data_IF_650919445575
#
_entry.id   IF_650919445575
#
_cell.length_a   1.000
_cell.length_b   1.000
_cell.length_c   1.000
_cell.angle_alpha   90.00
_cell.angle_beta   90.00
_cell.angle_gamma   90.00
#
_symmetry.space_group_name_H-M   'P 1'
#
loop_
_entity.id
_entity.type
_entity.pdbx_description
1 polymer ?
#
# COMPACT_ATOMS: atom_id res chain seq x y z
N UNK A 1 -22.06 13.08 6.14
CA UNK A 1 -21.61 14.03 5.85
C UNK A 1 -20.52 13.80 5.32
N UNK A 2 -20.25 14.53 3.54
CA UNK A 2 -18.87 14.80 3.32
C UNK A 2 -18.05 14.99 4.62
N UNK A 3 -16.83 13.82 4.59
CA UNK A 3 -15.50 14.13 5.58
C UNK A 3 -14.50 15.63 5.20
N UNK A 4 -14.19 16.57 6.26
CA UNK A 4 -13.64 17.49 5.65
C UNK A 4 -12.27 16.79 4.82
N UNK A 5 -11.62 17.47 3.50
CA UNK A 5 -10.41 16.83 3.12
C UNK A 5 -9.23 17.19 3.94
N UNK A 6 -8.64 15.94 3.63
CA UNK A 6 -6.82 15.34 4.14
C UNK A 6 -6.50 16.68 4.10
N UNK A 7 -6.53 17.22 2.78
CA UNK A 7 -5.02 18.21 2.18
C UNK A 7 -6.08 19.17 1.48
N UNK A 8 -5.51 20.35 1.45
CA UNK A 8 -6.46 21.63 0.81
C UNK A 8 -6.40 21.39 -1.25
N UNK A 9 -7.28 21.88 -1.55
CA UNK A 9 -7.87 21.37 -2.60
C UNK A 9 -6.91 21.46 -4.10
N UNK A 10 -5.98 22.56 -3.96
CA UNK A 10 -4.69 22.89 -4.33
C UNK A 10 -3.44 22.04 -4.16
N UNK A 11 -3.13 21.64 -3.17
CA UNK A 11 -2.28 20.94 -2.24
C UNK A 11 -1.47 20.05 -3.49
N UNK A 12 -0.17 20.04 -3.93
CA UNK A 12 0.64 19.30 -4.83
C UNK A 12 0.63 18.21 -4.25
N UNK A 13 1.19 17.32 -4.99
CA UNK A 13 1.35 15.61 -4.80
C UNK A 13 2.95 15.64 -5.37
N UNK A 14 3.78 14.79 -4.35
CA UNK A 14 4.73 13.97 -4.93
C UNK A 14 4.69 12.73 -5.00
N UNK A 15 5.30 11.92 -6.05
CA UNK A 15 5.19 10.18 -5.97
C UNK A 15 6.40 10.08 -5.94
N UNK A 16 6.84 8.90 -4.69
CA UNK A 16 7.98 8.08 -4.33
C UNK A 16 7.98 6.82 -5.05
N UNK A 17 9.01 5.93 -4.99
CA UNK A 17 8.75 4.67 -5.32
C UNK A 17 10.05 4.17 -6.39
N UNK A 18 10.26 3.12 -6.44
CA UNK A 18 11.44 2.55 -7.34
C UNK A 18 10.84 2.97 -8.79
N UNK A 19 11.86 2.77 -9.80
CA UNK A 19 11.95 2.85 -10.62
C UNK A 19 10.85 1.78 -11.38
N UNK A 20 10.30 2.11 -12.25
CA UNK A 20 9.76 1.63 -12.86
C UNK A 20 8.20 0.84 -12.33
N UNK A 21 7.90 1.42 -11.38
CA UNK A 21 6.93 1.47 -10.40
C UNK A 21 5.28 1.74 -10.96
N UNK A 22 5.73 2.65 -11.95
CA UNK A 22 4.34 3.13 -12.75
C UNK A 22 4.10 5.20 -12.19
N UNK A 23 5.27 5.20 -11.61
CA UNK A 23 4.95 6.66 -10.92
C UNK A 23 4.46 7.77 -12.51
N UNK A 24 5.28 7.43 -13.59
CA UNK A 24 4.84 8.29 -14.30
C UNK A 24 3.55 8.14 -15.49
N UNK A 25 2.81 7.16 -15.11
CA UNK A 25 1.36 6.52 -15.45
C UNK A 25 0.69 7.31 -14.31
N UNK A 26 0.50 6.58 -13.08
CA UNK A 26 0.13 7.43 -12.01
C UNK A 26 -0.02 8.84 -11.92
N UNK A 27 1.18 9.23 -12.49
CA UNK A 27 0.97 10.80 -12.02
C UNK A 27 0.34 11.28 -13.27
N UNK A 28 0.43 10.98 -14.65
CA UNK A 28 -0.71 11.56 -15.30
C UNK A 28 -2.24 10.89 -15.07
N UNK A 29 -2.37 9.95 -14.36
CA UNK A 29 -3.96 9.80 -13.88
C UNK A 29 -4.19 10.93 -12.70
N UNK A 30 -3.65 11.07 -11.89
CA UNK A 30 -3.47 11.79 -10.69
C UNK A 30 -3.36 13.49 -11.67
N UNK A 31 -3.22 13.83 -12.45
CA UNK A 31 -3.01 15.37 -12.97
C UNK A 31 -4.17 15.68 -13.75
N UNK A 32 -4.56 14.39 -14.65
CA UNK A 32 -5.93 14.69 -15.39
C UNK A 32 -7.03 14.87 -14.79
N UNK A 33 -7.29 13.53 -13.34
CA UNK A 33 -8.69 13.44 -12.54
C UNK A 33 -8.74 14.65 -11.80
N UNK A 34 -7.58 15.36 -11.45
CA UNK A 34 -7.26 16.65 -10.84
C UNK A 34 -7.15 18.04 -11.00
N UNK A 35 -7.44 17.79 -12.35
CA UNK A 35 -6.79 18.80 -13.49
C UNK A 35 -5.33 19.50 -13.14
N UNK A 36 -4.86 18.85 -12.73
CA UNK A 36 -3.12 19.49 -12.33
C UNK A 36 -2.02 19.08 -13.68
N UNK A 37 -1.35 19.62 -13.59
CA UNK A 37 -0.42 19.69 -14.31
C UNK A 37 0.68 18.50 -13.81
N UNK A 38 1.37 18.23 -14.76
CA UNK A 38 2.37 16.61 -14.08
C UNK A 38 3.71 17.07 -14.65
N UNK A 39 4.75 16.71 -13.59
CA UNK A 39 6.16 16.99 -14.05
C UNK A 39 6.78 15.72 -12.95
N UNK A 40 7.67 15.26 -14.29
CA UNK A 40 8.31 13.86 -13.95
C UNK A 40 10.29 14.71 -13.59
N UNK A 41 10.26 14.06 -12.70
CA UNK A 41 11.66 15.01 -12.10
C UNK A 41 12.74 13.98 -13.14
N UNK A 42 12.67 12.88 -13.47
CA UNK A 42 13.92 12.01 -14.52
C UNK A 42 13.79 12.92 -15.39
N UNK A 43 12.53 13.12 -16.43
CA UNK A 43 12.38 13.71 -17.54
C UNK A 43 12.72 15.25 -17.42
N UNK A 44 12.31 16.27 -15.97
CA UNK A 44 13.42 17.36 -16.25
C UNK A 44 14.43 17.25 -16.47
N UNK A 45 15.35 16.26 -15.18
CA UNK A 45 16.66 16.35 -15.42
C UNK A 45 17.53 15.84 -17.08
N UNK A 46 16.65 15.40 -17.66
CA UNK A 46 16.92 15.06 -19.23
C UNK A 46 16.88 16.12 -19.96
N UNK A 47 15.77 16.98 -19.84
CA UNK A 47 15.67 18.43 -20.66
C UNK A 47 16.91 19.20 -20.09
N UNK A 48 17.56 18.77 -18.76
CA UNK A 48 18.54 20.00 -18.60
C UNK A 48 19.87 19.52 -18.54
N UNK A 49 20.05 18.49 -18.77
CA UNK A 49 21.27 17.75 -18.73
C UNK A 49 21.57 16.33 -19.57
N UNK A 50 20.29 15.71 -20.81
CA UNK A 50 21.06 15.24 -21.12
C UNK A 50 20.25 13.75 -20.80
N UNK A 51 20.62 12.69 -21.87
CA UNK A 51 20.71 11.31 -21.35
C UNK A 51 20.81 10.88 -19.80
N UNK A 52 20.00 9.92 -18.95
CA UNK A 52 21.26 10.22 -17.35
C UNK A 52 22.26 8.79 -17.35
N UNK A 53 21.51 8.23 -18.81
CA UNK A 53 23.32 7.12 -18.73
C UNK A 53 24.24 7.95 -18.76
N UNK A 54 24.45 8.76 -19.79
CA UNK A 54 24.86 9.54 -20.70
C UNK A 54 26.16 10.26 -19.84
N UNK A 55 25.24 11.35 -19.19
CA UNK A 55 25.46 11.38 -18.31
C UNK A 55 26.21 11.21 -16.83
N UNK A 56 25.55 10.20 -16.17
CA UNK A 56 26.34 8.99 -15.42
C UNK A 56 27.75 8.59 -15.71
N UNK A 57 27.98 8.01 -17.01
CA UNK A 57 29.39 7.89 -17.43
C UNK A 57 29.65 9.05 -18.01
N UNK A 58 29.65 9.95 -17.91
CA UNK A 58 30.65 10.97 -18.13
C UNK A 58 31.13 11.93 -17.18
N UNK A 59 29.98 11.73 -15.94
CA UNK A 59 30.48 12.38 -14.47
C UNK A 59 30.55 11.94 -13.49
N UNK A 60 29.79 10.68 -13.60
CA UNK A 60 29.85 9.56 -11.95
C UNK A 60 27.85 10.45 -11.30
N UNK A 61 27.78 9.33 -10.21
CA UNK A 61 26.89 9.02 -9.73
C UNK A 61 26.73 10.27 -8.80
N UNK A 62 27.85 10.41 -8.47
CA UNK A 62 27.95 11.52 -7.21
C UNK A 62 27.10 13.26 -7.83
N UNK A 63 27.67 13.52 -9.22
CA UNK A 63 27.28 14.82 -9.78
C UNK A 63 25.44 14.12 -10.01
N UNK A 64 25.26 13.17 -10.44
CA UNK A 64 24.08 12.90 -11.01
C UNK A 64 22.99 13.55 -9.53
N UNK A 65 23.64 12.84 -8.39
CA UNK A 65 22.88 13.16 -7.48
C UNK A 65 22.98 14.73 -7.02
N UNK A 66 23.87 15.36 -7.23
CA UNK A 66 23.87 16.74 -6.65
C UNK A 66 22.40 17.46 -7.86
N UNK A 67 23.10 16.90 -9.15
CA UNK A 67 21.83 17.70 -10.01
C UNK A 67 20.26 17.19 -9.56
N UNK A 68 20.09 16.17 -9.46
CA UNK A 68 19.34 15.10 -8.44
C UNK A 68 18.49 15.74 -7.53
N UNK A 69 19.10 16.05 -6.74
CA UNK A 69 18.84 17.35 -4.93
C UNK A 69 18.30 18.57 -5.98
N UNK A 70 18.90 19.22 -6.71
CA UNK A 70 19.10 21.10 -6.86
C UNK A 70 17.41 20.41 -7.59
N UNK A 71 17.24 20.03 -8.58
CA UNK A 71 15.90 20.00 -9.73
C UNK A 71 14.83 19.44 -8.24
N UNK A 72 15.22 18.34 -7.27
CA UNK A 72 13.83 17.80 -6.64
C UNK A 72 13.30 19.02 -5.64
N UNK A 73 14.44 20.27 -4.63
CA UNK A 73 14.24 21.16 -4.34
C UNK A 73 13.33 22.68 -5.09
N UNK A 74 14.26 22.61 -6.22
CA UNK A 74 13.64 23.60 -7.04
C UNK A 74 11.86 23.24 -7.53
N UNK A 75 11.75 22.11 -8.09
CA UNK A 75 10.36 21.31 -8.17
C UNK A 75 9.19 21.55 -6.74
N UNK A 76 9.69 20.97 -5.65
CA UNK A 76 9.08 21.21 -4.56
C UNK A 76 8.95 23.04 -4.00
N UNK A 77 9.34 23.79 -4.79
CA UNK A 77 9.59 25.45 -3.88
C UNK A 77 8.70 25.89 -5.24
N UNK A 78 9.20 25.55 -6.60
CA UNK A 78 8.38 26.47 -7.62
C UNK A 78 6.71 25.84 -7.65
N UNK A 79 6.30 24.68 -7.48
CA UNK A 79 5.16 24.16 -7.30
C UNK A 79 4.52 23.53 -7.25
N UNK A 80 4.01 24.43 -5.31
CA UNK A 80 3.66 24.08 -4.45
C UNK A 80 2.03 23.99 -4.37
N UNK A 81 1.06 24.26 -5.75
CA UNK A 81 -0.04 24.13 -5.92
C UNK A 81 -0.22 24.05 -7.32
N UNK A 82 -1.65 22.72 -7.09
CA UNK A 82 -2.36 22.34 -8.90
C UNK A 82 -1.07 21.80 -9.25
N UNK A 83 -0.32 20.93 -9.02
CA UNK A 83 0.68 19.92 -9.16
C UNK A 83 0.70 18.89 -9.17
N UNK A 84 1.76 17.74 -9.83
CA UNK A 84 1.67 16.39 -9.49
C UNK A 84 2.84 15.74 -9.88
N UNK A 85 4.09 15.80 -8.93
CA UNK A 85 5.43 15.28 -9.34
C UNK A 85 6.09 13.98 -8.94
N UNK A 86 6.72 13.68 -10.29
CA UNK A 86 7.09 12.03 -9.79
C UNK A 86 8.33 12.22 -9.89
N UNK A 87 9.03 11.80 -8.50
CA UNK A 87 10.29 11.84 -8.29
C UNK A 87 11.26 10.55 -8.63
N UNK A 88 12.39 10.66 -9.07
CA UNK A 88 13.71 10.09 -9.68
C UNK A 88 13.76 8.43 -8.21
N UNK A 89 13.95 7.60 -8.33
CA UNK A 89 13.95 6.02 -8.08
C UNK A 89 15.04 5.59 -6.72
N UNK A 90 15.57 7.11 -6.60
CA UNK A 90 16.28 7.07 -5.77
C UNK A 90 16.40 8.35 -5.03
N UNK A 91 16.00 9.17 -5.40
CA UNK A 91 15.35 10.44 -4.53
C UNK A 91 16.24 10.51 -3.26
N UNK A 92 15.26 9.75 -2.15
CA UNK A 92 15.57 9.25 -1.27
C UNK A 92 17.02 8.56 -0.52
N UNK A 93 17.87 8.74 -1.57
CA UNK A 93 18.93 8.38 -0.99
C UNK A 93 19.91 9.32 0.34
N UNK A 94 19.79 10.51 -0.96
CA UNK A 94 20.07 11.77 0.23
C UNK A 94 19.28 12.30 1.16
N UNK A 95 19.69 12.56 2.50
CA UNK A 95 19.58 12.88 3.79
C UNK A 95 18.98 14.65 3.53
N UNK A 96 19.12 15.18 2.49
CA UNK A 96 18.82 16.75 2.03
C UNK A 96 17.87 16.51 1.17
N UNK A 97 17.47 15.47 0.52
CA UNK A 97 15.86 15.32 -0.48
C UNK A 97 14.97 14.65 0.85
N UNK A 98 15.43 13.67 1.38
CA UNK A 98 14.55 13.25 2.36
C UNK A 98 13.90 14.43 3.38
N UNK A 99 14.54 15.39 3.93
CA UNK A 99 14.67 16.36 4.61
C UNK A 99 13.50 17.32 3.70
N UNK A 100 13.61 18.05 2.70
CA UNK A 100 12.94 18.66 1.63
C UNK A 100 11.63 17.59 1.68
N UNK A 101 11.22 16.71 1.37
CA UNK A 101 10.44 15.58 1.30
C UNK A 101 9.32 15.84 2.56
N UNK A 102 9.97 15.68 3.77
CA UNK A 102 9.36 15.51 5.19
C UNK A 102 8.93 16.93 5.58
N UNK A 103 9.90 18.18 4.84
CA UNK A 103 8.91 19.60 4.95
C UNK A 103 7.99 19.89 4.19
N UNK A 104 8.01 19.40 2.74
CA UNK A 104 6.90 19.71 1.96
C UNK A 104 5.50 18.68 2.66
N UNK A 105 5.75 17.27 2.97
CA UNK A 105 4.55 16.50 3.52
C UNK A 105 3.90 18.07 4.85
N UNK A 106 4.95 18.07 5.93
CA UNK A 106 4.61 19.27 6.84
C UNK A 106 4.20 20.42 6.62
N UNK A 107 4.00 21.03 5.55
CA UNK A 107 3.28 21.75 4.87
C UNK A 107 2.10 21.82 4.22
N UNK A 108 1.37 20.33 4.84
CA UNK A 108 -0.03 20.09 4.05
C UNK A 108 0.58 19.24 2.91
N UNK A 109 1.38 18.88 2.07
CA UNK A 109 1.30 17.80 1.07
C UNK A 109 1.22 16.44 1.40
N UNK A 110 0.38 15.59 0.23
CA UNK A 110 0.61 14.18 0.17
C UNK A 110 2.10 13.90 -0.39
N UNK A 111 2.49 13.16 0.23
CA UNK A 111 3.44 12.09 -0.41
C UNK A 111 3.21 10.79 -0.60
N UNK A 112 2.76 10.34 -1.79
CA UNK A 112 2.53 8.91 -2.12
C UNK A 112 3.26 7.91 -2.77
N UNK A 113 3.77 7.05 -1.77
CA UNK A 113 4.42 5.86 -1.97
C UNK A 113 3.57 4.83 -3.28
N UNK A 114 4.11 4.16 -4.21
CA UNK A 114 3.86 3.67 -5.39
C UNK A 114 4.66 2.67 -5.54
N UNK A 115 3.81 1.34 -5.11
CA UNK A 115 4.42 -0.08 -4.76
C UNK A 115 4.01 -1.12 -6.16
N UNK A 116 4.80 -1.99 -6.05
CA UNK A 116 4.72 -3.09 -7.13
C UNK A 116 5.38 -4.42 -6.75
N UNK A 117 4.69 -5.26 -7.24
CA UNK A 117 5.14 -6.46 -7.05
C UNK A 117 6.62 -7.01 -7.16
N UNK A 118 7.29 -7.90 -6.36
CA UNK A 118 9.08 -7.82 -6.31
C UNK A 118 9.35 -8.55 -7.88
N UNK A 119 8.43 -9.74 -7.89
CA UNK A 119 8.99 -10.16 -9.28
C UNK A 119 9.05 -9.26 -11.15
N UNK A 120 7.96 -8.56 -10.92
CA UNK A 120 8.30 -7.78 -12.33
C UNK A 120 8.80 -6.32 -12.26
N UNK A 121 9.12 -5.91 -11.66
CA UNK A 121 9.93 -4.81 -11.72
C UNK A 121 11.69 -4.41 -11.68
N UNK A 122 11.83 -4.41 -12.87
CA UNK A 122 13.10 -3.95 -13.14
C UNK A 122 14.09 -4.02 -13.41
N UNK A 123 15.20 -3.74 -14.63
CA UNK A 123 16.98 -3.95 -14.70
C UNK A 123 17.59 -3.18 -14.23
N UNK A 124 18.02 -3.61 -13.40
CA UNK A 124 19.22 -2.94 -12.24
C UNK A 124 20.09 -1.70 -13.14
N UNK A 125 20.55 -0.59 -12.14
CA UNK A 125 21.56 0.67 -12.87
C UNK A 125 22.44 -0.39 -12.33
N UNK A 126 23.53 -0.65 -12.92
CA UNK A 126 24.60 -1.58 -12.79
C UNK A 126 25.29 -1.62 -11.49
N UNK A 127 25.81 -2.86 -10.63
CA UNK A 127 26.57 -3.54 -9.80
C UNK A 127 25.82 -3.83 -8.59
N UNK A 128 24.69 -3.39 -8.11
CA UNK A 128 24.26 -3.53 -6.51
C UNK A 128 23.20 -4.40 -6.92
N UNK A 129 22.73 -5.56 -5.50
CA UNK A 129 21.67 -6.60 -6.12
C UNK A 129 20.31 -5.79 -5.65
N UNK A 130 19.37 -5.99 -6.58
CA UNK A 130 18.37 -5.16 -6.65
C UNK A 130 17.50 -5.20 -4.81
N UNK A 131 17.64 -6.45 -4.59
CA UNK A 131 17.29 -6.92 -3.08
C UNK A 131 17.85 -5.73 -2.34
N UNK A 132 18.96 -5.80 -2.35
CA UNK A 132 19.72 -4.68 -1.27
C UNK A 132 18.91 -3.23 -1.89
N UNK A 133 19.28 -2.74 -2.71
CA UNK A 133 18.58 -1.35 -2.64
C UNK A 133 17.44 -1.80 -2.73
N UNK A 134 16.24 -2.62 -2.71
CA UNK A 134 15.08 -2.59 -2.07
C UNK A 134 15.15 -2.14 -0.36
N UNK A 135 16.04 -3.53 0.23
CA UNK A 135 16.08 -3.30 1.64
C UNK A 135 16.70 -1.77 1.95
N UNK A 136 17.53 -1.54 1.64
CA UNK A 136 17.75 -0.18 1.89
C UNK A 136 16.51 1.29 1.49
N UNK A 137 16.29 1.31 0.56
CA UNK A 137 15.49 2.34 -0.01
C UNK A 137 13.83 2.05 0.67
N UNK A 138 13.21 0.79 0.97
CA UNK A 138 11.64 0.67 1.46
C UNK A 138 11.85 1.45 2.82
N UNK A 139 12.37 1.72 3.86
CA UNK A 139 12.27 1.84 5.03
C UNK A 139 12.01 3.67 4.63
N UNK A 140 12.91 3.99 3.91
CA UNK A 140 12.87 5.62 3.61
C UNK A 140 11.42 6.19 2.96
N UNK A 141 10.97 5.47 2.26
CA UNK A 141 9.73 5.60 1.31
C UNK A 141 8.09 5.83 2.30
N UNK A 142 8.59 4.58 2.86
CA UNK A 142 7.48 4.18 4.04
C UNK A 142 7.18 5.52 5.20
N UNK A 143 8.79 5.73 5.78
CA UNK A 143 9.04 7.09 6.78
C UNK A 143 8.43 8.50 5.99
N UNK A 144 8.62 8.41 4.44
CA UNK A 144 8.08 9.89 3.97
C UNK A 144 6.68 9.74 3.48
N UNK A 145 6.18 8.80 3.41
CA UNK A 145 4.91 8.86 2.60
C UNK A 145 3.50 9.12 3.48
N UNK A 146 2.74 9.87 3.04
CA UNK A 146 1.96 9.84 4.16
C UNK A 146 0.69 8.92 3.43
N UNK A 147 0.79 8.26 2.31
CA UNK A 147 -0.05 7.23 1.38
C UNK A 147 0.70 6.56 0.95
N UNK A 148 0.44 5.57 0.48
CA UNK A 148 0.67 4.25 -0.17
C UNK A 148 -0.19 3.33 -1.41
N UNK A 149 0.16 3.41 -2.44
CA UNK A 149 -0.86 2.76 -3.93
C UNK A 149 -0.08 1.62 -4.31
N UNK A 150 -0.66 0.76 -4.46
CA UNK A 150 -0.27 -1.06 -4.78
C UNK A 150 -0.63 -0.74 -6.65
N UNK A 151 0.38 -0.80 -7.24
CA UNK A 151 0.18 -0.71 -8.84
C UNK A 151 0.32 -2.02 -9.39
N UNK A 152 -0.63 -3.09 -9.05
CA UNK A 152 -0.60 -4.30 -9.81
C UNK A 152 -0.86 -4.92 -10.92
N UNK A 153 -0.43 -5.23 -11.74
CA UNK A 153 -0.36 -5.81 -13.11
C UNK A 153 -1.66 -6.87 -13.05
N UNK A 154 -2.54 -6.97 -13.36
CA UNK A 154 -3.46 -8.43 -13.37
C UNK A 154 -2.76 -9.25 -14.52
N UNK A 155 -3.02 -10.50 -13.68
CA UNK A 155 -2.69 -11.73 -14.34
C UNK A 155 -3.94 -13.13 -14.36
N UNK A 156 -4.26 -13.34 -15.33
CA UNK A 156 -3.31 -12.96 -16.71
C UNK A 156 -2.91 -11.73 -17.10
N UNK A 157 -2.38 -10.74 -17.88
CA UNK A 157 -2.29 -9.44 -18.72
C UNK A 157 -3.62 -9.28 -19.47
N UNK A 158 -4.92 -8.56 -19.29
CA UNK A 158 -5.58 -8.38 -20.05
C UNK A 158 -5.10 -8.01 -21.08
N UNK A 159 -6.56 -8.86 -22.44
CA UNK A 159 -5.89 -8.74 -24.26
C UNK A 159 -5.81 -7.79 -23.98
N UNK A 160 -5.96 -6.17 -23.56
CA UNK A 160 -6.07 -4.84 -24.15
C UNK A 160 -5.29 -4.55 -22.62
N UNK A 161 -4.20 -3.61 -22.50
CA UNK A 161 -3.55 -2.58 -21.43
C UNK A 161 -4.72 -1.72 -21.46
N UNK A 162 -5.78 -1.34 -21.81
CA UNK A 162 -6.95 -0.17 -21.23
C UNK A 162 -7.36 -1.18 -20.05
N UNK A 163 -7.82 -1.97 -19.97
CA UNK A 163 -8.31 -2.34 -19.09
C UNK A 163 -7.36 -2.79 -17.78
N UNK A 164 -6.29 -3.18 -18.05
CA UNK A 164 -5.49 -2.97 -16.90
C UNK A 164 -5.36 -1.43 -15.86
N UNK A 165 -4.86 -0.83 -16.72
CA UNK A 165 -5.10 0.66 -16.58
C UNK A 165 -6.86 0.67 -15.67
N UNK A 166 -7.79 0.44 -15.78
CA UNK A 166 -8.73 0.60 -15.03
C UNK A 166 -8.83 0.52 -13.77
N UNK A 167 -8.22 -0.45 -13.33
CA UNK A 167 -8.45 -0.86 -12.13
C UNK A 167 -7.49 -0.07 -11.33
N UNK A 168 -6.27 0.22 -10.96
CA UNK A 168 -5.63 1.12 -10.79
C UNK A 168 -5.35 1.98 -10.73
N UNK A 169 -6.12 2.60 -11.81
CA UNK A 169 -6.91 4.15 -12.20
C UNK A 169 -7.56 3.94 -11.11
N UNK A 170 -8.69 3.28 -10.78
CA UNK A 170 -10.29 3.75 -10.20
C UNK A 170 -9.56 3.17 -8.46
N UNK A 171 -8.80 2.26 -8.15
CA UNK A 171 -8.25 2.04 -7.08
C UNK A 171 -7.36 4.03 -6.64
N UNK A 172 -6.67 4.28 -7.61
CA UNK A 172 -5.67 6.05 -7.12
C UNK A 172 -6.73 6.60 -7.42
N UNK A 173 -7.61 7.14 -8.06
CA UNK A 173 -8.54 8.20 -8.25
C UNK A 173 -9.45 8.09 -7.28
N UNK A 174 -10.36 6.70 -6.34
CA UNK A 174 -10.88 6.89 -5.31
C UNK A 174 -9.82 7.43 -4.13
N UNK A 175 -8.69 6.73 -4.14
CA UNK A 175 -7.83 7.95 -2.72
C UNK A 175 -8.11 9.23 -3.38
N UNK A 176 -7.67 9.50 -4.11
CA UNK A 176 -7.11 11.03 -4.74
C UNK A 176 -8.39 11.92 -4.51
N UNK A 177 -10.06 11.33 -4.67
CA UNK A 177 -11.15 12.06 -4.48
C UNK A 177 -11.17 11.39 -2.66
N UNK A 178 -10.98 11.11 -2.25
CA UNK A 178 -11.02 10.54 -0.38
C UNK A 178 -10.38 11.58 0.22
N UNK A 179 -8.97 11.76 0.13
CA UNK A 179 -7.90 12.97 0.67
C UNK A 179 -8.21 13.91 0.37
N UNK A 180 -8.41 14.59 -0.74
CA UNK A 180 -8.87 15.88 -1.16
C UNK A 180 -10.57 16.26 -0.92
N UNK A 181 -11.41 15.59 -0.16
CA UNK A 181 -12.85 15.48 0.15
C UNK A 181 -13.28 15.39 -1.26
N UNK A 182 -13.68 15.07 -2.21
CA UNK A 182 -13.97 14.75 -3.66
C UNK A 182 -15.33 13.76 -3.69
N UNK A 183 -15.07 12.92 -2.54
CA UNK A 183 -16.18 11.75 -2.42
C UNK A 183 -15.89 11.65 -0.76
N UNK A 184 -17.66 11.23 -0.31
CA UNK A 184 -17.92 10.49 0.76
C UNK A 184 -17.70 8.97 0.40
N UNK A 185 -17.11 8.78 1.41
CA UNK A 185 -17.20 7.51 2.27
C UNK A 185 -18.02 6.39 1.45
N UNK A 186 -19.45 6.91 1.69
CA UNK A 186 -20.23 6.54 1.40
C UNK A 186 -20.93 6.37 -0.37
N UNK A 187 -20.14 5.14 -0.24
CA UNK A 187 -20.15 4.12 -1.89
C UNK A 187 -22.25 4.63 -2.05
N UNK A 188 -22.79 5.00 -2.83
CA UNK A 188 -24.07 4.25 -3.08
C UNK A 188 -24.31 3.14 -2.90
N UNK A 189 -24.93 3.08 -2.11
CA UNK A 189 -25.17 1.23 -1.89
C UNK A 189 -26.10 0.90 -3.24
N UNK A 190 -25.62 -0.31 -4.47
CA UNK A 190 -26.30 -0.17 -5.56
C UNK A 190 -27.57 -0.86 -5.26
N UNK A 191 -28.53 -0.23 -6.07
CA UNK A 191 -29.95 -0.70 -5.30
C UNK A 191 -30.32 -1.70 -6.30
N UNK A 192 -30.71 -2.91 -6.17
CA UNK A 192 -31.08 -4.29 -6.61
C UNK A 192 -31.30 -5.15 -5.38
N UNK A 193 -31.87 -6.49 -6.20
CA UNK A 193 -31.74 -8.11 -5.34
C UNK A 193 -30.78 -8.38 -4.91
N UNK A 194 -30.59 -8.48 -3.74
CA UNK A 194 -29.36 -8.65 -3.40
C UNK A 194 -29.47 -10.28 -3.05
N UNK A 195 -28.42 -11.20 -3.73
CA UNK A 195 -28.04 -12.19 -3.53
C UNK A 195 -27.96 -12.67 -1.96
N UNK A 196 -28.68 -13.54 -1.25
CA UNK A 196 -28.27 -14.11 -0.10
C UNK A 196 -26.96 -14.34 0.48
N UNK A 197 -26.44 -14.00 1.51
CA UNK A 197 -24.78 -14.30 1.92
C UNK A 197 -24.47 -15.62 1.53
N UNK A 198 -23.12 -16.41 1.08
CA UNK A 198 -22.98 -16.92 1.18
C UNK A 198 -22.83 -17.95 2.55
N UNK A 199 -23.32 -17.76 2.89
CA UNK A 199 -22.96 -19.00 4.72
C UNK A 199 -22.16 -19.94 4.38
N UNK A 200 -21.36 -20.12 4.47
CA UNK A 200 -20.30 -21.34 4.46
C UNK A 200 -19.96 -21.31 5.80
N UNK A 201 -19.94 -22.82 6.36
CA UNK A 201 -19.10 -22.90 7.42
C UNK A 201 -17.62 -22.56 7.62
N UNK A 202 -17.34 -21.88 8.85
CA UNK A 202 -16.10 -21.80 8.69
C UNK A 202 -14.80 -22.73 8.01
N UNK A 203 -15.35 -23.94 8.12
CA UNK A 203 -14.88 -25.32 7.35
C UNK A 203 -15.51 -25.56 5.74
N UNK A 204 -16.14 -24.97 5.45
CA UNK A 204 -17.48 -24.82 4.03
C UNK A 204 -16.41 -25.19 2.93
N UNK A 205 -16.97 -24.96 1.66
CA UNK A 205 -16.16 -25.48 0.23
C UNK A 205 -15.44 -24.61 -0.41
N UNK A 206 -14.93 -23.15 0.19
CA UNK A 206 -14.27 -22.17 -0.06
C UNK A 206 -12.93 -21.67 1.36
N UNK A 207 -13.47 -22.39 2.12
CA UNK A 207 -12.53 -22.82 3.28
C UNK A 207 -11.43 -21.40 3.83
N UNK A 208 -12.27 -19.98 4.13
CA UNK A 208 -11.72 -18.77 4.57
C UNK A 208 -12.64 -17.90 4.51
N UNK A 209 -13.90 -17.62 4.92
CA UNK A 209 -14.69 -16.43 5.20
C UNK A 209 -16.02 -16.65 5.74
N UNK A 210 -15.83 -15.60 6.47
CA UNK A 210 -17.39 -15.30 7.46
C UNK A 210 -18.28 -14.09 6.66
N UNK A 211 -19.42 -14.20 6.52
CA UNK A 211 -20.52 -12.93 6.28
C UNK A 211 -21.01 -13.04 8.08
N UNK A 212 -20.71 -11.34 8.29
CA UNK A 212 -21.17 -10.47 9.21
C UNK A 212 -22.61 -10.24 9.47
N UNK A 213 -23.52 -9.89 9.26
CA UNK A 213 -24.87 -9.46 9.55
C UNK A 213 -24.70 -8.34 11.06
N UNK A 214 -23.61 -7.33 10.59
CA UNK A 214 -23.59 -6.35 11.74
C UNK A 214 -24.83 -5.60 11.75
N UNK A 215 -25.35 -4.39 12.47
CA UNK A 215 -25.98 -3.49 12.76
C UNK A 215 -25.14 -2.00 12.63
N UNK A 216 -24.25 -2.17 11.55
CA UNK A 216 -23.70 -1.12 11.34
C UNK A 216 -24.79 0.28 11.10
N UNK A 217 -25.63 0.42 11.40
CA UNK A 217 -26.76 0.95 10.99
C UNK A 217 -27.63 0.91 9.84
N UNK A 218 -28.53 2.05 9.20
CA UNK A 218 -29.17 2.03 8.38
C UNK A 218 -28.46 2.42 7.36
N UNK A 219 -28.39 2.37 6.18
CA UNK A 219 -27.74 3.19 5.24
C UNK A 219 -28.49 4.20 5.14
N UNK A 220 -27.80 5.63 4.39
CA UNK A 220 -28.75 6.45 4.03
C UNK A 220 -29.91 6.70 3.72
N UNK A 221 -30.37 4.96 2.85
CA UNK A 221 -31.78 5.03 2.62
C UNK A 221 -32.68 4.20 3.54
N UNK A 222 -32.54 3.84 4.85
CA UNK A 222 -32.92 3.49 5.37
C UNK A 222 -32.70 1.37 5.72
N UNK A 223 -32.18 0.79 4.96
CA UNK A 223 -31.61 -0.49 4.63
C UNK A 223 -30.71 -1.13 5.67
N UNK A 224 -30.79 -2.07 5.77
CA UNK A 224 -29.92 -2.94 6.97
C UNK A 224 -28.15 -2.82 5.66
N UNK A 225 -26.86 -2.47 6.37
CA UNK A 225 -26.12 -2.74 5.58
C UNK A 225 -25.08 -4.49 6.46
N UNK A 226 -24.15 -4.80 5.48
CA UNK A 226 -23.58 -5.93 6.17
C UNK A 226 -22.13 -5.80 5.18
N UNK A 227 -21.38 -6.49 6.08
CA UNK A 227 -19.83 -6.83 5.32
C UNK A 227 -19.65 -8.67 5.76
N UNK A 228 -18.44 -8.46 4.57
CA UNK A 228 -18.14 -9.93 4.71
C UNK A 228 -16.65 -9.37 5.36
N UNK A 229 -16.02 -10.75 6.05
CA UNK A 229 -14.56 -10.95 6.79
C UNK A 229 -14.32 -12.11 6.12
N UNK A 230 -13.21 -11.86 5.63
CA UNK A 230 -11.90 -12.67 4.15
C UNK A 230 -11.34 -12.68 4.78
N UNK A 231 -11.54 -14.27 5.78
CA UNK A 231 -10.14 -15.04 6.31
C UNK A 231 -9.40 -16.04 5.75
N UNK A 232 -8.85 -15.18 4.23
CA UNK A 232 -8.11 -16.26 3.88
C UNK A 232 -6.75 -15.92 4.63
N UNK A 233 -5.75 -16.92 4.45
CA UNK A 233 -4.26 -16.65 5.05
C UNK A 233 -3.55 -16.09 3.98
N UNK A 234 -3.58 -16.40 2.68
CA UNK A 234 -3.07 -15.47 2.00
C UNK A 234 -3.98 -14.77 1.09
N UNK A 235 -4.33 -13.77 0.65
CA UNK A 235 -5.46 -13.39 -0.10
C UNK A 235 -4.52 -13.31 -1.09
N UNK A 236 -3.09 -13.08 -1.74
CA UNK A 236 -2.94 -12.96 -3.13
C UNK A 236 -3.10 -14.41 -3.79
N UNK A 237 -3.09 -15.30 -3.13
CA UNK A 237 -3.61 -17.08 -3.13
C UNK A 237 -4.71 -16.95 -4.43
N UNK A 238 -5.59 -15.74 -4.12
CA UNK A 238 -7.28 -15.94 -3.94
C UNK A 238 -7.57 -14.94 -4.78
N UNK A 239 -8.45 -16.19 -6.00
CA UNK A 239 -8.96 -15.35 -7.40
C UNK A 239 -9.84 -14.19 -7.22
N UNK A 240 -9.52 -13.56 -8.16
CA UNK A 240 -10.91 -12.13 -8.13
C UNK A 240 -12.36 -12.45 -8.67
N UNK A 241 -12.32 -13.84 -9.21
CA UNK A 241 -13.74 -14.29 -9.28
C UNK A 241 -13.80 -14.91 -8.07
N UNK A 242 -13.50 -15.41 -6.99
CA UNK A 242 -13.86 -15.89 -5.30
C UNK A 242 -13.99 -14.71 -4.84
N UNK A 243 -12.88 -14.06 -4.83
CA UNK A 243 -13.37 -12.59 -4.40
C UNK A 243 -14.72 -11.92 -4.17
N UNK A 244 -15.16 -11.27 -5.66
CA UNK A 244 -16.33 -11.15 -5.99
C UNK A 244 -17.72 -11.85 -5.73
N UNK A 245 -17.50 -13.28 -5.75
CA UNK A 245 -18.53 -14.21 -5.45
C UNK A 245 -18.71 -13.91 -4.14
N UNK A 246 -17.78 -14.00 -3.51
CA UNK A 246 -18.03 -14.04 -1.41
C UNK A 246 -18.20 -12.34 -1.33
N UNK A 247 -18.00 -11.39 -2.16
CA UNK A 247 -18.46 -10.14 -1.51
C UNK A 247 -19.18 -10.06 -2.27
N UNK A 248 -20.15 -10.86 -2.93
CA UNK A 248 -21.83 -10.99 -3.60
C UNK A 248 -22.73 -10.36 -2.24
N UNK A 249 -23.37 -8.92 -2.63
CA UNK A 249 -25.05 -8.70 -1.90
C UNK A 249 -23.94 -8.10 -0.68
N UNK A 250 -22.41 -7.60 -0.09
CA UNK A 250 -22.21 -7.07 0.71
C UNK A 250 -21.75 -5.71 0.67
N UNK A 251 -22.27 -4.27 1.54
CA UNK A 251 -21.56 -3.35 1.86
C UNK A 251 -20.29 -3.19 1.52
N UNK A 252 -19.31 -3.54 2.28
CA UNK A 252 -18.07 -3.53 3.04
C UNK A 252 -17.26 -5.01 3.20
N UNK A 253 -16.24 -4.54 2.60
CA UNK A 253 -15.13 -6.00 2.60
C UNK A 253 -14.26 -5.58 4.32
N UNK A 254 -14.71 -6.60 5.02
CA UNK A 254 -13.32 -6.63 5.93
C UNK A 254 -11.96 -7.74 5.68
N UNK A 255 -11.17 -6.53 5.98
CA UNK A 255 -9.61 -7.36 5.95
C UNK A 255 -9.23 -7.82 6.81
N UNK A 256 -9.24 -9.00 7.20
CA UNK A 256 -8.37 -9.35 8.87
C UNK A 256 -7.26 -9.55 8.45
N UNK A 257 -6.46 -8.36 9.13
CA UNK A 257 -4.80 -8.41 8.89
C UNK A 257 -3.69 -9.15 9.62
N UNK A 258 -4.85 -10.04 11.05
CA UNK A 258 -4.36 -11.02 11.71
C UNK A 258 -4.25 -12.10 11.41
N UNK A 259 -5.37 -12.39 10.57
CA UNK A 259 -5.08 -13.75 9.92
C UNK A 259 -4.18 -14.02 8.80
N UNK A 260 -3.76 -12.92 8.61
CA UNK A 260 -3.09 -13.08 7.12
C UNK A 260 -1.82 -13.99 7.80
N UNK A 261 -1.13 -14.94 6.88
CA UNK A 261 -0.45 -16.16 6.92
C UNK A 261 0.98 -15.63 5.47
N UNK A 262 2.08 -14.90 5.98
CA UNK A 262 2.94 -14.92 4.69
C UNK A 262 4.07 -16.16 4.69
N UNK A 263 4.17 -16.98 3.74
CA UNK A 263 4.71 -17.50 3.27
C UNK A 263 5.90 -17.19 3.06
N UNK A 264 7.13 -18.05 3.88
CA UNK A 264 8.75 -17.69 3.59
C UNK A 264 8.87 -18.29 2.24
N UNK A 265 9.95 -17.58 1.85
CA UNK A 265 10.35 -18.10 0.48
C UNK A 265 11.20 -19.27 1.05
N UNK A 266 11.19 -20.67 0.36
CA UNK A 266 11.81 -21.81 0.21
C UNK A 266 13.20 -21.37 0.30
N UNK A 267 14.22 -21.60 0.92
CA UNK A 267 15.80 -21.71 0.42
C UNK A 267 15.86 -21.89 -0.43
N UNK A 268 15.95 -21.91 -2.05
CA UNK A 268 16.68 -22.54 -2.34
C UNK A 268 17.81 -23.78 -1.88
N UNK A 269 17.53 -24.79 -2.42
CA UNK A 269 19.08 -25.70 -2.07
C UNK A 269 19.96 -25.13 -3.05
N UNK A 270 21.07 -24.53 -1.76
CA UNK A 270 22.55 -23.72 -1.79
C UNK A 270 22.82 -24.09 -3.11
N UNK A 271 23.60 -24.08 -4.64
CA UNK A 271 24.30 -24.65 -5.44
C UNK A 271 25.88 -24.74 -5.27
N UNK A 272 26.53 -24.40 -3.84
CA UNK A 272 27.33 -24.75 -3.48
C UNK A 272 27.78 -25.66 -2.28
N UNK A 273 26.43 -26.30 -2.18
CA UNK A 273 27.03 -27.34 -0.89
C UNK A 273 27.72 -26.74 0.30
N UNK A 274 27.55 -25.50 0.89
CA UNK A 274 27.73 -24.83 2.33
C UNK A 274 27.06 -25.09 3.05
N UNK A 275 26.71 -26.09 4.37
CA UNK A 275 25.29 -26.46 4.85
C UNK A 275 25.77 -25.13 6.02
N UNK A 276 24.71 -24.41 6.13
CA UNK A 276 24.35 -23.29 7.12
C UNK A 276 25.49 -23.24 8.50
N UNK A 277 26.27 -22.68 9.10
CA UNK A 277 26.44 -22.64 10.29
C UNK A 277 25.86 -23.21 11.69
N UNK A 278 26.16 -24.43 12.08
CA UNK A 278 24.68 -24.43 13.42
C UNK A 278 24.53 -23.46 14.23
N UNK A 279 24.75 -22.04 14.18
CA UNK A 279 24.74 -20.43 15.04
C UNK A 279 23.39 -19.94 14.38
N UNK A 280 23.38 -20.11 12.59
CA UNK A 280 22.52 -19.51 11.46
C UNK A 280 21.36 -20.55 11.75
N UNK A 281 21.50 -22.01 11.78
CA UNK A 281 20.12 -22.78 11.89
C UNK A 281 19.81 -22.53 13.48
N UNK A 282 20.37 -22.00 14.46
CA UNK A 282 19.94 -21.90 16.23
C UNK A 282 18.91 -20.82 15.96
N UNK A 283 19.20 -19.45 14.91
CA UNK A 283 18.50 -18.39 15.14
C UNK A 283 16.97 -18.99 14.06
N UNK A 284 17.35 -19.99 12.90
CA UNK A 284 16.16 -20.05 12.32
C UNK A 284 15.11 -21.31 12.90
N UNK A 285 15.67 -21.73 13.86
CA UNK A 285 15.13 -22.71 14.43
C UNK A 285 14.47 -22.77 15.66
N UNK A 286 15.20 -21.54 16.34
CA UNK A 286 14.27 -21.15 17.58
C UNK A 286 13.31 -20.54 16.97
N UNK A 287 12.59 -19.81 15.60
CA UNK A 287 11.12 -19.39 15.62
C UNK A 287 10.51 -20.52 15.13
N UNK A 288 11.23 -21.81 15.35
CA UNK A 288 10.19 -22.87 14.99
C UNK A 288 9.81 -24.06 15.88
N UNK A 289 9.13 -23.28 16.74
CA UNK A 289 7.89 -23.78 17.73
C UNK A 289 6.72 -22.76 17.80
N UNK A 290 5.72 -22.66 17.44
CA UNK A 290 4.61 -22.46 17.96
C UNK A 290 3.96 -20.68 18.14
N UNK A 291 5.20 -19.91 17.45
CA UNK A 291 5.07 -18.38 17.13
C UNK A 291 4.11 -17.48 16.14
N UNK A 292 2.92 -17.55 16.47
CA UNK A 292 2.02 -16.63 15.58
C UNK A 292 2.82 -15.64 14.64
N UNK A 293 3.52 -15.51 13.60
CA UNK A 293 4.00 -14.58 12.94
C UNK A 293 3.18 -13.50 12.40
N UNK A 294 3.17 -12.19 12.58
CA UNK A 294 2.66 -11.12 12.63
C UNK A 294 2.93 -11.15 11.22
N UNK A 295 2.45 -10.58 9.64
CA UNK A 295 2.50 -10.44 8.63
C UNK A 295 3.24 -9.20 8.42
N UNK A 296 4.24 -9.29 7.59
CA UNK A 296 4.89 -8.09 7.25
C UNK A 296 3.92 -6.87 6.19
N UNK A 297 4.34 -5.14 7.04
CA UNK A 297 3.95 -4.46 6.19
C UNK A 297 3.68 -4.53 4.74
N UNK A 298 4.78 -5.14 4.27
CA UNK A 298 4.56 -5.12 2.89
C UNK A 298 3.66 -6.21 2.32
N UNK A 299 3.47 -7.63 3.17
CA UNK A 299 2.90 -8.47 2.70
C UNK A 299 1.32 -7.87 2.73
N UNK A 300 1.33 -7.23 3.56
CA UNK A 300 -0.28 -6.61 4.00
C UNK A 300 -0.64 -5.59 2.87
N UNK A 301 0.39 -5.25 2.67
CA UNK A 301 0.06 -3.87 1.61
C UNK A 301 -0.26 -4.75 0.05
N UNK A 302 0.55 -5.86 -0.20
CA UNK A 302 0.04 -6.52 -1.61
C UNK A 302 -1.61 -6.93 -1.71
N UNK A 303 -1.80 -7.82 -0.36
CA UNK A 303 -2.96 -8.30 0.05
C UNK A 303 -4.10 -7.56 -0.50
N UNK A 304 -3.95 -6.58 0.59
CA UNK A 304 -5.03 -4.90 0.20
C UNK A 304 -5.22 -4.36 -1.23
N UNK A 305 -3.34 -4.09 -1.88
CA UNK A 305 -4.08 -3.85 -3.05
C UNK A 305 -4.30 -4.56 -4.08
N UNK A 306 -4.66 -6.54 -4.24
CA UNK A 306 -4.99 -7.24 -4.83
C UNK A 306 -6.62 -7.13 -4.12
N UNK A 307 -7.01 -6.85 -2.82
CA UNK A 307 -8.28 -6.96 -2.80
C UNK A 307 -9.38 -5.69 -3.52
N UNK A 308 -8.29 -4.33 -3.40
CA UNK A 308 -8.70 -3.52 -4.40
C UNK A 308 -8.97 -3.37 -5.79
N UNK A 309 -8.28 -4.48 -6.08
CA UNK A 309 -8.02 -4.69 -7.91
C UNK A 309 -9.60 -5.90 -7.85
N UNK A 310 -9.55 -6.46 -6.78
CA UNK A 310 -11.00 -7.36 -7.41
C UNK A 310 -12.13 -6.93 -6.69
N UNK A 311 -12.40 -5.94 -5.88
CA UNK A 311 -13.59 -5.11 -5.40
C UNK A 311 -13.62 -3.80 -5.75
N UNK A 312 -14.57 -2.58 -6.29
CA UNK A 312 -15.00 -2.08 -5.73
C UNK A 312 -15.08 -1.51 -4.71
N UNK A 313 -15.72 -2.30 -3.65
CA UNK A 313 -16.11 -1.94 -2.29
C UNK A 313 -15.22 -1.76 -1.12
N UNK A 314 -15.91 -0.95 -0.38
CA UNK A 314 -14.97 0.16 0.57
C UNK A 314 -14.43 -1.19 1.74
N UNK A 315 -13.29 -1.23 1.90
CA UNK A 315 -12.18 -2.04 2.96
C UNK A 315 -12.53 -1.63 4.27
N UNK A 316 -13.28 -2.22 5.33
CA UNK A 316 -13.06 -2.75 6.54
C UNK A 316 -11.21 -3.23 7.26
N UNK A 317 -10.46 -2.14 7.62
CA UNK A 317 -9.25 -2.94 7.45
C UNK A 317 -9.19 -3.20 9.30
N UNK A 318 -8.58 -4.45 9.71
CA UNK A 318 -8.98 -4.80 10.85
C UNK A 318 -7.72 -5.35 11.21
N UNK A 319 -7.26 -5.18 13.04
CA UNK A 319 -6.08 -5.58 13.33
C UNK A 319 -6.56 -5.94 14.68
N UNK A 320 -6.69 -7.05 14.73
CA UNK A 320 -7.12 -7.59 15.95
C UNK A 320 -6.54 -8.09 17.05
N UNK A 321 -6.08 -8.58 18.21
CA UNK A 321 -5.64 -8.73 19.41
C UNK A 321 -6.42 -10.54 19.57
N UNK A 322 -5.54 -11.21 20.22
CA UNK A 322 -6.23 -12.50 20.36
C UNK A 322 -6.95 -12.49 21.98
N UNK A 323 -7.03 -11.80 22.66
CA UNK A 323 -8.09 -11.03 23.77
C UNK A 323 -9.05 -10.57 23.58
N UNK A 324 -9.20 -10.12 22.26
CA UNK A 324 -10.27 -9.47 21.47
C UNK A 324 -10.50 -10.33 19.87
N UNK A 325 -10.54 -11.85 19.85
CA UNK A 325 -11.18 -12.87 19.27
C UNK A 325 -10.43 -12.46 17.86
N UNK A 326 -9.67 -12.32 18.21
CA UNK A 326 -7.90 -12.16 16.99
C UNK A 326 -7.06 -12.98 16.68
N UNK A 327 -5.89 -12.96 15.73
CA UNK A 327 -4.70 -13.83 15.93
C UNK A 327 -3.16 -12.98 16.24
N UNK A 328 -3.79 -11.41 16.14
CA UNK A 328 -2.09 -10.70 16.38
C UNK A 328 -2.59 -11.36 17.94
N UNK A 329 -0.91 -11.13 18.42
CA UNK A 329 -0.38 -11.09 19.96
C UNK A 329 -0.60 -10.36 20.44
N UNK A 330 -1.62 -10.55 22.23
CA UNK A 330 -1.58 -9.55 23.12
C UNK A 330 -0.70 -8.30 23.21
N UNK A 331 -0.86 -7.19 23.58
CA UNK A 331 0.01 -5.94 23.46
C UNK A 331 0.95 -6.17 24.97
N UNK A 332 1.51 -7.28 25.20
CA UNK A 332 2.23 -7.52 26.44
C UNK A 332 3.49 -6.74 26.56
N UNK A 333 4.09 -6.41 25.50
CA UNK A 333 5.64 -5.62 24.97
C UNK A 333 5.46 -4.79 24.01
N UNK A 334 6.47 -3.38 24.71
CA UNK A 334 6.95 -2.44 23.40
C UNK A 334 6.97 -2.71 21.93
N UNK A 335 7.38 -3.97 21.55
CA UNK A 335 7.93 -4.26 20.28
C UNK A 335 6.51 -4.70 19.18
N UNK A 336 5.67 -5.48 20.46
CA UNK A 336 4.08 -5.95 19.92
C UNK A 336 2.95 -5.04 20.17
N UNK A 337 3.40 -3.78 20.79
CA UNK A 337 2.74 -2.65 20.79
C UNK A 337 3.04 -1.83 19.28
N UNK A 338 4.27 -1.45 18.91
CA UNK A 338 4.84 -1.09 18.38
C UNK A 338 4.57 -1.70 17.02
N UNK A 339 4.89 -3.04 16.65
CA UNK A 339 4.10 -3.82 15.70
C UNK A 339 2.90 -4.09 15.39
N UNK A 340 1.68 -3.92 16.53
CA UNK A 340 0.21 -3.33 16.14
C UNK A 340 0.14 -1.73 15.39
N UNK A 341 0.86 -0.83 16.04
CA UNK A 341 0.59 0.48 15.78
C UNK A 341 0.66 0.67 14.27
N UNK A 342 2.27 -0.34 14.10
CA UNK A 342 2.34 0.21 12.47
C UNK A 342 1.89 -0.72 11.30
N UNK A 343 0.93 -1.36 11.74
CA UNK A 343 0.12 -2.28 10.91
C UNK A 343 -1.44 -1.65 10.76
N UNK A 344 -1.75 -0.58 11.75
CA UNK A 344 -2.82 -0.09 12.00
C UNK A 344 -2.85 1.59 10.95
N UNK A 345 -1.54 1.78 11.42
CA UNK A 345 -0.98 3.19 10.69
C UNK A 345 -0.92 2.98 8.71
N UNK A 346 -0.55 1.66 8.50
CA UNK A 346 -0.46 0.70 7.42
C UNK A 346 -2.11 0.92 7.12
N UNK A 347 -3.02 0.71 7.66
CA UNK A 347 -4.52 0.80 7.38
C UNK A 347 -4.78 2.05 6.82
N UNK A 348 -4.30 3.30 7.63
CA UNK A 348 -4.54 4.98 7.17
C UNK A 348 -3.43 4.94 5.80
N UNK A 349 -2.44 4.83 5.87
CA UNK A 349 -1.79 4.91 4.53
C UNK A 349 -2.12 4.50 3.10
N UNK A 350 -2.66 3.15 2.96
CA UNK A 350 -3.46 2.49 2.33
C UNK A 350 -4.81 3.06 1.76
N UNK A 351 -5.15 4.27 2.69
CA UNK A 351 -6.19 4.90 2.64
C UNK A 351 -7.77 3.74 2.58
N UNK A 352 -7.68 2.68 3.65
CA UNK A 352 -8.77 2.25 3.98
C UNK A 352 -10.10 2.99 4.17
N UNK A 353 -11.40 2.43 3.96
CA UNK A 353 -12.46 3.75 4.02
C UNK A 353 -12.86 3.73 5.31
N UNK A 354 -12.34 2.19 6.45
CA UNK A 354 -12.61 2.01 8.06
C UNK A 354 -10.94 1.51 8.63
N UNK A 355 -11.13 1.68 9.57
CA UNK A 355 -10.19 1.43 10.46
C UNK A 355 -10.52 0.85 11.52
N UNK A 356 -10.24 -0.32 11.67
CA UNK A 356 -11.16 -1.08 13.11
C UNK A 356 -9.61 -0.77 14.41
N UNK A 357 -9.98 0.36 15.32
CA UNK A 357 -9.33 0.34 16.21
C UNK A 357 -9.58 -0.18 17.71
N UNK A 358 -8.70 -1.19 18.36
CA UNK A 358 -9.05 -1.43 19.62
C UNK A 358 -9.14 -0.19 20.93
N UNK A 359 -9.70 -0.38 21.00
CA UNK A 359 -9.56 0.87 22.68
C UNK A 359 -9.41 -0.07 23.28
N UNK A 360 -8.61 -0.08 23.77
CA UNK A 360 -7.57 -0.88 24.99
C UNK A 360 -8.56 -1.23 26.34
N UNK A 361 -8.81 -2.12 26.63
CA UNK A 361 -9.06 -2.62 28.27
C UNK A 361 -7.11 -2.12 28.94
N UNK A 362 -7.02 -1.14 30.37
CA UNK A 362 -5.98 -1.54 30.92
C UNK A 362 -4.88 -1.48 30.82
N UNK A 363 -4.32 -0.64 29.47
CA UNK A 363 -2.84 -0.90 29.45
C UNK A 363 -2.44 0.88 29.13
N UNK A 364 -3.64 1.98 29.10
CA UNK A 364 -2.96 3.36 28.53
C UNK A 364 -2.79 4.01 29.67
N UNK A 365 -1.17 4.31 30.17
CA UNK A 365 -0.97 5.34 31.32
C UNK A 365 -1.52 5.96 30.99
N UNK A 366 -2.68 6.37 32.14
CA UNK A 366 -2.73 7.81 32.13
C UNK A 366 -1.87 9.01 33.19
N UNK A 367 -1.33 9.63 32.09
CA UNK A 367 -0.35 10.28 31.81
C UNK A 367 -0.66 11.49 31.18
#
# INVERSE_FOLDING_TARGET
MPHAPLYNADATIALVGMRGVGKTTLGLIAATSLRRQFIDADSAFQTLHGPITDFVKARGWADFRDKETAILKQLLHQYPRDYVIACGGGVVEREENRSALRQFRASGHPIVHVVRDKEETIRPSWGEEIRAVWSRRTPYFEDLCSHTIVSLTAYPPPLSPQFLMKHVETAFVRLLRSIFGLASSHVPLIPGPRPSPIAGPSSGEYGGYGACESEMGRGAKGQRTSFVALNFPNLLNVSGETIRKVAGGVDVIELRVDTLRQSLPKTPPDSRGVSPSPETLHKARSNGKGGTKVPSPHFVTLCFGHLRRCSPLPILYTVRTRSQGGEFPDLETEELMEGYLALVELGFRLGAEYVDLELGGNGVPRG
#
